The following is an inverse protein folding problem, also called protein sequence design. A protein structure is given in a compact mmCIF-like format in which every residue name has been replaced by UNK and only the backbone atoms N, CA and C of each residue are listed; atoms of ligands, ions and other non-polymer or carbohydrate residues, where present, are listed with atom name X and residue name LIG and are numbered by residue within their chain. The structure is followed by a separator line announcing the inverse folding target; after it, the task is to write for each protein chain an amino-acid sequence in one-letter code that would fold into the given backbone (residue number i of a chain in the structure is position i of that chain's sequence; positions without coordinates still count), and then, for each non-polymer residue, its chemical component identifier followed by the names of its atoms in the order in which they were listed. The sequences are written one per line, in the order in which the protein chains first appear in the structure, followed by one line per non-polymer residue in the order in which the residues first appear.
data_IF_683918544756
#
_entry.id   IF_683918544756
#
_cell.length_a   1.000
_cell.length_b   1.000
_cell.length_c   1.000
_cell.angle_alpha   90.00
_cell.angle_beta   90.00
_cell.angle_gamma   90.00
#
_symmetry.space_group_name_H-M   'P 1'
#
loop_
_entity.id
_entity.type
_entity.pdbx_description
1 polymer ?
#
# COMPACT_ATOMS: atom_id res chain seq x y z
N UNK A 1 -6.65 -3.19 19.31
CA UNK A 1 -5.66 -1.95 18.82
C UNK A 1 -6.71 -0.64 19.41
N UNK A 2 -5.43 0.51 19.54
CA UNK A 2 -5.85 1.73 20.09
C UNK A 2 -7.08 2.36 18.55
N UNK A 3 -7.92 2.89 19.24
CA UNK A 3 -8.59 3.04 17.94
C UNK A 3 -8.03 4.37 17.36
N UNK A 4 -8.18 4.44 16.06
CA UNK A 4 -7.58 5.42 14.77
C UNK A 4 -8.50 6.98 15.30
N UNK A 5 -7.80 7.72 15.99
CA UNK A 5 -8.20 9.24 16.41
C UNK A 5 -7.46 10.09 15.76
N UNK A 6 -6.42 10.15 14.39
CA UNK A 6 -6.10 11.37 13.94
C UNK A 6 -5.26 10.76 12.82
N UNK A 7 -4.80 11.60 12.20
CA UNK A 7 -3.90 11.63 10.50
C UNK A 7 -2.91 10.42 10.73
N UNK A 8 -1.87 11.50 11.82
CA UNK A 8 -1.19 10.65 12.59
C UNK A 8 -0.77 9.14 12.61
N UNK A 9 -1.62 8.61 13.47
CA UNK A 9 -2.13 7.82 14.17
C UNK A 9 -2.53 6.51 12.80
N UNK A 10 -2.97 7.07 11.56
CA UNK A 10 -3.46 6.10 10.11
C UNK A 10 -2.42 5.83 9.82
N UNK A 11 -1.63 7.12 9.57
CA UNK A 11 -0.08 7.02 8.69
C UNK A 11 0.52 5.57 9.34
N UNK A 12 1.26 6.05 10.88
CA UNK A 12 1.69 5.03 11.63
C UNK A 12 1.24 3.47 11.13
N UNK A 13 -0.16 3.48 11.15
CA UNK A 13 -0.73 2.17 11.50
C UNK A 13 -0.65 1.82 9.80
N UNK A 14 -1.11 2.30 8.68
CA UNK A 14 -0.56 2.17 7.48
C UNK A 14 0.84 1.42 6.86
N UNK A 15 1.66 2.13 7.76
CA UNK A 15 3.48 1.85 7.53
C UNK A 15 3.67 0.63 8.04
N UNK A 16 2.97 0.70 9.25
CA UNK A 16 3.67 -0.66 10.01
C UNK A 16 2.93 -1.91 9.18
N UNK A 17 1.39 -1.80 9.38
CA UNK A 17 0.49 -2.65 8.25
C UNK A 17 1.31 -3.73 7.21
N UNK A 18 2.02 -2.10 6.18
CA UNK A 18 2.03 -2.74 5.48
C UNK A 18 3.42 -3.41 5.27
N UNK A 19 4.69 -2.67 5.75
CA UNK A 19 5.60 -3.71 5.85
C UNK A 19 5.73 -5.17 6.54
N UNK A 20 4.69 -5.49 7.57
CA UNK A 20 4.48 -6.71 8.37
C UNK A 20 3.81 -7.70 7.43
N UNK A 21 2.34 -6.97 6.41
CA UNK A 21 2.11 -7.66 5.44
C UNK A 21 3.32 -8.37 4.54
N UNK A 22 4.04 -7.26 4.17
CA UNK A 22 4.91 -7.63 3.25
C UNK A 22 5.97 -9.20 3.51
N UNK A 23 6.35 -8.63 4.65
CA UNK A 23 7.44 -9.73 5.54
C UNK A 23 6.54 -11.35 5.48
N UNK A 24 5.12 -10.74 6.18
CA UNK A 24 4.40 -12.35 6.22
C UNK A 24 4.23 -12.64 4.97
N UNK A 25 4.22 -12.05 3.52
CA UNK A 25 4.46 -12.64 2.33
C UNK A 25 5.13 -13.30 1.89
N UNK A 26 6.82 -13.14 2.07
CA UNK A 26 7.72 -13.14 1.95
C UNK A 26 7.96 -15.28 3.25
N UNK A 27 7.39 -14.78 3.90
CA UNK A 27 7.25 -15.86 5.24
C UNK A 27 6.14 -17.04 4.88
N UNK A 28 5.57 -16.56 4.02
CA UNK A 28 4.55 -17.74 3.59
C UNK A 28 3.57 -17.59 4.82
N UNK A 29 3.08 -16.38 5.88
CA UNK A 29 2.71 -16.47 6.82
C UNK A 29 1.31 -15.44 6.80
N UNK A 30 0.40 -16.53 5.96
CA UNK A 30 -0.85 -15.83 5.63
C UNK A 30 -1.82 -15.33 6.56
N UNK A 31 -1.64 -16.24 7.59
CA UNK A 31 -2.44 -16.00 8.93
C UNK A 31 -1.77 -14.30 9.42
N UNK A 32 -0.80 -13.77 9.19
CA UNK A 32 -0.23 -12.39 9.68
C UNK A 32 -0.25 -11.53 8.40
N UNK A 33 -0.21 -11.81 7.30
CA UNK A 33 -0.37 -11.29 5.95
C UNK A 33 -1.72 -10.49 6.08
N UNK A 34 -2.82 -11.61 6.10
CA UNK A 34 -4.66 -11.01 5.78
C UNK A 34 -4.20 -10.63 7.43
N UNK A 35 -4.17 -10.41 8.24
CA UNK A 35 -4.68 -9.58 9.44
C UNK A 35 -3.86 -8.29 9.24
N UNK A 36 -2.67 -7.91 8.88
CA UNK A 36 -2.01 -6.62 8.91
C UNK A 36 -2.78 -6.51 7.44
N UNK A 37 -3.20 -6.81 6.06
CA UNK A 37 -4.25 -6.48 5.45
C UNK A 37 -5.54 -5.78 5.29
N UNK A 38 -6.25 -6.12 6.39
CA UNK A 38 -7.24 -5.39 7.29
C UNK A 38 -6.92 -4.29 7.93
N UNK A 39 -5.55 -4.09 8.76
CA UNK A 39 -5.30 -3.07 9.49
C UNK A 39 -4.96 -1.77 8.17
N UNK A 40 -3.98 -2.34 7.02
CA UNK A 40 -3.81 -1.09 5.84
C UNK A 40 -5.48 -0.67 5.39
N UNK A 41 -6.93 -1.39 4.67
CA UNK A 41 -7.51 -1.06 5.01
C UNK A 41 -8.11 -0.27 5.95
N UNK A 42 -7.93 -0.80 7.20
CA UNK A 42 -8.96 0.26 7.78
C UNK A 42 -8.24 1.71 8.18
N UNK A 43 -6.82 1.36 8.04
CA UNK A 43 -6.14 2.99 7.84
C UNK A 43 -6.89 3.23 6.75
N UNK A 44 -6.33 3.14 5.72
CA UNK A 44 -7.08 3.72 4.25
C UNK A 44 -8.20 4.50 4.46
N UNK A 45 -9.05 3.60 4.76
CA UNK A 45 -10.73 4.04 5.29
C UNK A 45 -10.64 5.34 5.91
N UNK A 46 -10.23 5.29 7.05
CA UNK A 46 -9.89 6.34 8.35
C UNK A 46 -9.17 7.43 7.20
N UNK A 47 -8.59 7.45 6.47
CA UNK A 47 -7.56 8.31 6.01
C UNK A 47 -8.87 8.84 4.57
N UNK A 48 -9.81 8.16 4.20
CA UNK A 48 -10.83 8.74 2.63
C UNK A 48 -11.78 9.31 3.90
N UNK A 49 -12.09 8.64 4.93
CA UNK A 49 -13.46 9.55 5.46
C UNK A 49 -13.18 11.05 6.10
N UNK A 50 -11.64 11.12 6.42
CA UNK A 50 -10.96 12.49 6.72
C UNK A 50 -10.33 13.45 5.67
N UNK A 51 -10.42 13.30 4.22
CA UNK A 51 -10.28 13.53 3.04
C UNK A 51 -8.51 13.82 3.23
N UNK A 52 -7.92 12.69 3.19
CA UNK A 52 -6.17 12.78 4.01
C UNK A 52 -5.34 11.68 3.42
N UNK A 53 -6.01 11.15 2.25
CA UNK A 53 -5.49 10.37 1.13
C UNK A 53 -4.14 10.62 0.90
N UNK A 54 -4.28 11.79 0.51
CA UNK A 54 -3.03 12.37 -0.15
C UNK A 54 -1.64 12.80 0.47
N UNK A 55 -1.82 12.73 2.31
CA UNK A 55 -1.28 12.23 2.80
C UNK A 55 -0.01 11.46 2.56
N UNK A 56 -0.65 10.43 2.04
CA UNK A 56 0.28 9.15 2.31
C UNK A 56 1.62 9.30 0.84
N UNK A 57 1.41 10.45 0.04
CA UNK A 57 2.42 10.90 -1.31
C UNK A 57 3.84 10.79 -0.50
N UNK A 58 4.10 11.35 0.63
CA UNK A 58 5.62 11.33 0.81
C UNK A 58 6.23 9.65 0.89
N UNK A 59 5.16 8.81 1.45
CA UNK A 59 5.80 7.49 1.70
C UNK A 59 5.66 6.47 0.24
N UNK A 60 5.66 7.54 -1.10
CA UNK A 60 6.31 6.70 -2.37
C UNK A 60 7.47 6.70 -2.05
N UNK A 61 7.90 7.38 -1.36
CA UNK A 61 9.79 6.94 -1.44
C UNK A 61 10.04 6.38 -0.13
N UNK A 62 9.67 5.37 0.15
CA UNK A 62 9.73 5.28 1.55
C UNK A 62 10.95 3.79 1.62
N UNK A 63 11.57 3.50 2.63
CA UNK A 63 12.97 2.79 2.80
C UNK A 63 12.20 1.39 2.63
N UNK A 64 10.62 0.70 2.91
CA UNK A 64 10.12 -0.51 2.85
C UNK A 64 9.76 -0.87 1.49
N UNK A 65 9.47 -1.77 0.64
CA UNK A 65 9.08 -1.87 -0.33
C UNK A 65 7.52 -2.16 -0.22
N UNK A 66 7.13 -2.85 1.12
CA UNK A 66 6.09 -2.36 1.21
C UNK A 66 4.83 -1.45 1.59
N UNK A 67 5.46 -1.02 1.54
CA UNK A 67 5.19 0.80 2.36
C UNK A 67 5.37 1.38 0.50
N UNK A 68 6.24 1.25 -0.17
CA UNK A 68 6.11 1.82 -1.39
C UNK A 68 5.03 0.92 -2.24
N UNK A 69 4.59 -0.37 -2.38
CA UNK A 69 3.64 -0.81 -3.00
C UNK A 69 2.44 -0.68 -2.44
N UNK A 70 2.10 -0.29 -1.52
CA UNK A 70 0.78 -0.26 -0.75
C UNK A 70 0.44 1.34 -1.30
N UNK A 71 1.12 1.90 -0.89
CA UNK A 71 1.18 3.37 -1.13
C UNK A 71 0.90 3.85 -2.56
N UNK A 72 1.62 3.40 -3.33
CA UNK A 72 1.26 3.18 -4.62
C UNK A 72 -0.26 2.60 -5.28
N UNK A 73 -0.50 1.47 -4.51
CA UNK A 73 -1.84 1.01 -5.28
C UNK A 73 -2.56 1.45 -4.97
N UNK A 74 -2.76 2.53 -3.18
CA UNK A 74 -3.75 3.08 -3.22
C UNK A 74 -4.05 4.78 -3.52
N UNK A 75 -2.74 5.28 -4.29
CA UNK A 75 -2.48 6.42 -4.67
C UNK A 75 -2.59 6.69 -6.38
N UNK A 76 -3.46 5.06 -6.91
CA UNK A 76 -3.28 5.21 -8.97
C UNK A 76 -4.33 5.75 -8.95
N UNK A 77 -5.69 6.13 -8.05
CA UNK A 77 -6.53 7.30 -8.66
C UNK A 77 -6.35 8.57 -8.78
N UNK A 78 -5.52 9.56 -7.58
CA UNK A 78 -4.71 10.80 -7.68
C UNK A 78 -3.64 11.38 -7.81
N UNK A 79 -2.37 10.42 -8.08
CA UNK A 79 -1.30 10.28 -8.09
C UNK A 79 -1.09 9.14 -8.90
N UNK A 80 -1.65 9.15 -9.81
CA UNK A 80 -1.44 7.92 -11.04
C UNK A 80 -0.39 7.99 -11.71
N UNK A 81 0.61 8.89 -12.09
CA UNK A 81 1.83 8.96 -12.99
C UNK A 81 2.97 8.57 -12.00
N UNK A 82 3.24 9.36 -10.72
CA UNK A 82 4.31 8.59 -9.54
C UNK A 82 3.90 7.07 -9.09
N UNK A 83 2.37 7.15 -8.60
CA UNK A 83 2.44 5.45 -8.21
C UNK A 83 2.63 4.30 -9.61
N UNK A 84 2.36 5.00 -11.14
CA UNK A 84 2.82 3.77 -12.12
C UNK A 84 4.20 3.97 -11.94
N UNK A 85 5.14 5.21 -11.32
CA UNK A 85 6.87 4.77 -11.67
C UNK A 85 6.94 4.15 -10.13
N UNK A 86 6.29 4.55 -9.00
CA UNK A 86 6.87 3.08 -8.05
C UNK A 86 6.42 2.01 -8.21
N UNK A 87 5.26 1.59 -9.06
CA UNK A 87 5.12 -0.09 -9.54
C UNK A 87 6.03 -0.55 -10.19
N UNK A 88 5.97 0.12 -11.08
CA UNK A 88 7.52 -0.14 -12.06
C UNK A 88 8.71 -0.35 -11.40
N UNK A 89 9.60 0.62 -10.45
CA UNK A 89 10.59 0.92 -9.88
C UNK A 89 10.85 -0.90 -9.12
N UNK A 90 9.39 -1.27 -8.29
CA UNK A 90 9.30 -2.67 -7.62
C UNK A 90 9.09 -3.38 -8.28
N UNK A 91 8.90 -3.53 -10.51
CA UNK A 91 8.92 -4.79 -10.74
C UNK A 91 10.24 -4.98 -11.13
N UNK A 92 11.21 -3.80 -11.12
CA UNK A 92 12.75 -3.85 -11.59
C UNK A 92 13.15 -4.17 -10.29
N UNK A 93 13.06 -3.86 -9.89
CA UNK A 93 13.85 -4.35 -7.99
C UNK A 93 13.58 -6.21 -8.43
N UNK A 94 12.54 -6.69 -9.03
CA UNK A 94 12.17 -8.00 -8.52
C UNK A 94 11.73 -9.07 -7.17
N UNK A 95 11.99 -9.96 -7.00
CA UNK A 95 11.73 -10.61 -5.80
C UNK A 95 10.22 -10.65 -5.98
N UNK A 96 9.71 -11.39 -4.47
CA UNK A 96 8.04 -12.22 -4.14
C UNK A 96 7.72 -10.84 -5.03
N UNK A 97 7.43 -9.65 -4.35
CA UNK A 97 6.59 -8.59 -4.36
C UNK A 97 6.51 -7.59 -5.95
N UNK A 98 7.31 -7.93 -6.92
CA UNK A 98 7.43 -7.49 -8.50
C UNK A 98 6.21 -7.97 -9.10
N UNK A 99 5.94 -9.07 -9.29
CA UNK A 99 4.44 -9.54 -9.20
C UNK A 99 2.91 -9.54 -8.89
N UNK A 100 2.80 -8.70 -7.83
CA UNK A 100 1.95 -8.01 -7.08
C UNK A 100 2.18 -6.46 -8.02
N UNK A 101 3.39 -6.21 -8.29
CA UNK A 101 3.31 -4.43 -8.37
C UNK A 101 2.94 -4.51 -10.03
N UNK A 102 3.31 -5.76 -10.57
CA UNK A 102 2.87 -6.11 -12.36
C UNK A 102 1.05 -6.36 -12.29
N UNK A 103 0.95 -6.99 -11.82
CA UNK A 103 -0.70 -7.66 -11.93
C UNK A 103 -1.29 -6.21 -11.71
N UNK A 104 -1.11 -5.38 -10.45
CA UNK A 104 -1.67 -4.28 -9.87
C UNK A 104 -1.52 -3.08 -11.46
N UNK A 105 -0.49 -2.97 -12.04
CA UNK A 105 -0.10 -2.15 -13.47
C UNK A 105 -1.02 -2.67 -14.20
N UNK A 106 -1.05 -4.06 -14.91
CA UNK A 106 -1.78 -4.63 -15.95
C UNK A 106 -3.31 -4.37 -15.43
N UNK A 107 -3.83 -4.80 -14.24
CA UNK A 107 -5.32 -4.92 -14.20
C UNK A 107 -5.60 -3.03 -14.30
N UNK A 108 -4.68 -2.07 -13.48
CA UNK A 108 -5.05 -0.34 -13.20
C UNK A 108 -5.01 -0.55 -14.76
N UNK A 109 -4.59 -1.00 -16.02
CA UNK A 109 -4.39 -0.27 -17.47
C UNK A 109 -5.93 -0.62 -17.84
N UNK A 110 -6.37 -1.79 -17.48
CA UNK A 110 -7.79 -2.45 -18.64
C UNK A 110 -8.65 -1.84 -17.40
N UNK A 111 -8.70 -0.98 -16.40
CA UNK A 111 -9.74 -0.38 -15.90
C UNK A 111 -10.46 -1.05 -15.17
N UNK A 112 -10.20 -3.04 -14.48
CA UNK A 112 -10.51 -3.32 -13.77
C UNK A 112 -10.15 -3.32 -12.18
N UNK A 113 -9.49 -2.14 -12.04
CA UNK A 113 -9.15 -1.67 -10.40
C UNK A 113 -10.22 -0.51 -9.78
N UNK A 114 -11.06 -0.50 -8.42
CA UNK A 114 -11.76 0.21 -8.20
C UNK A 114 -11.40 0.25 -6.61
N UNK A 115 -10.77 1.37 -6.09
CA UNK A 115 -9.94 1.68 -4.80
C UNK A 115 -10.65 2.40 -4.52
#
# INVERSE_FOLDING_TARGET
MKPLNNISSALNLFIESAKEHTLATEEGNYRKGNKNYYLIVEAISYLRNNNSLTELKPLLNNSYIGVRLWTACYLLPVFEKESLLILKDIVEEGGIHSLSAEMTICEWKKGNLKF
#
